data_IF_068015481036
#
_entry.id   IF_068015481036
#
_cell.length_a   1.000
_cell.length_b   1.000
_cell.length_c   1.000
_cell.angle_alpha   90.00
_cell.angle_beta   90.00
_cell.angle_gamma   90.00
#
_symmetry.space_group_name_H-M   'P 1'
#
loop_
_entity.id
_entity.type
_entity.pdbx_description
1 polymer ?
#
# COMPACT_ATOMS: atom_id res chain seq x y z
N UNK A 1 29.50 0.78 -0.96
CA UNK A 1 28.66 2.13 -0.22
C UNK A 1 28.57 2.41 0.85
N UNK A 2 27.73 2.80 1.98
CA UNK A 2 27.36 3.38 3.17
C UNK A 2 25.97 2.14 2.76
N UNK A 3 25.13 1.60 3.68
CA UNK A 3 24.20 0.76 3.84
C UNK A 3 23.28 2.50 3.47
N UNK A 4 21.73 2.65 2.88
CA UNK A 4 20.85 3.49 3.11
C UNK A 4 19.98 3.31 4.36
N UNK A 5 20.07 4.29 5.37
CA UNK A 5 19.30 4.16 6.23
C UNK A 5 18.31 4.54 6.63
N UNK A 6 17.34 3.86 6.76
CA UNK A 6 15.76 3.56 7.02
C UNK A 6 14.95 3.94 8.17
N UNK A 7 13.62 4.17 8.59
CA UNK A 7 13.29 4.49 9.56
C UNK A 7 12.33 4.02 9.04
N UNK A 8 11.03 3.12 9.74
CA UNK A 8 10.24 2.13 9.69
C UNK A 8 9.41 2.85 11.04
N UNK A 9 8.47 3.48 10.13
CA UNK A 9 7.23 4.03 11.13
C UNK A 9 5.74 2.85 10.79
N UNK A 10 5.62 2.62 12.32
CA UNK A 10 4.81 1.32 12.72
C UNK A 10 5.53 0.17 12.40
N UNK A 11 6.62 0.04 12.36
CA UNK A 11 7.78 -1.32 12.35
C UNK A 11 7.40 -2.02 13.66
N UNK A 12 6.88 -1.99 14.52
CA UNK A 12 6.08 -2.75 15.25
C UNK A 12 4.88 -3.52 14.86
N UNK A 13 4.11 -3.20 13.84
CA UNK A 13 2.79 -3.80 13.37
C UNK A 13 2.95 -5.35 12.02
N UNK A 14 2.06 -5.92 11.75
CA UNK A 14 2.65 -6.41 11.28
C UNK A 14 3.33 -6.50 9.58
N UNK A 15 3.24 -5.67 9.23
CA UNK A 15 3.60 -5.36 7.57
C UNK A 15 5.03 -4.54 8.26
N UNK A 16 5.20 -4.02 9.15
CA UNK A 16 6.41 -3.10 9.51
C UNK A 16 7.40 -4.37 10.06
N UNK A 17 7.34 -4.95 10.80
CA UNK A 17 7.84 -5.83 11.62
C UNK A 17 8.72 -6.74 10.65
N UNK A 18 7.74 -7.27 9.47
CA UNK A 18 8.39 -8.35 8.43
C UNK A 18 9.64 -6.57 7.72
N UNK A 19 8.97 -5.73 6.91
CA UNK A 19 9.83 -4.69 7.03
C UNK A 19 10.93 -4.54 7.26
N UNK A 20 11.38 -4.20 8.44
CA UNK A 20 12.75 -4.34 9.83
C UNK A 20 13.23 -5.52 9.70
N UNK A 21 12.68 -7.13 9.35
CA UNK A 21 13.35 -7.87 9.27
C UNK A 21 13.86 -7.96 7.94
N UNK A 22 13.18 -7.57 6.55
CA UNK A 22 13.37 -7.62 5.42
C UNK A 22 15.16 -6.24 5.27
N UNK A 23 14.92 -5.48 5.61
CA UNK A 23 16.10 -4.55 5.94
C UNK A 23 17.46 -4.77 6.46
N UNK A 24 16.96 -6.05 7.54
CA UNK A 24 18.12 -6.24 8.68
C UNK A 24 18.70 -7.15 7.85
N UNK A 25 18.29 -8.08 6.80
CA UNK A 25 19.07 -8.62 5.85
C UNK A 25 19.68 -8.65 4.55
N UNK A 26 19.09 -7.28 4.24
CA UNK A 26 19.72 -6.72 3.16
C UNK A 26 21.07 -6.18 3.62
N UNK A 27 22.05 -6.15 2.69
CA UNK A 27 23.55 -5.71 3.21
C UNK A 27 23.67 -4.19 2.55
N UNK A 28 22.99 -3.72 1.41
CA UNK A 28 22.57 -2.10 1.10
C UNK A 28 21.69 -1.41 1.60
N UNK A 29 21.42 -2.08 3.02
CA UNK A 29 20.29 -1.34 4.01
C UNK A 29 20.29 -1.91 5.17
N UNK A 30 20.16 -0.31 6.20
CA UNK A 30 20.08 -0.03 7.80
C UNK A 30 18.72 0.27 8.53
N UNK A 31 18.49 -0.49 9.15
CA UNK A 31 17.27 0.15 10.18
C UNK A 31 18.06 1.05 10.71
N UNK A 32 17.93 2.36 10.71
CA UNK A 32 17.72 3.72 11.19
C UNK A 32 17.53 3.57 12.91
N UNK A 33 16.31 3.28 12.82
CA UNK A 33 14.81 3.76 13.69
C UNK A 33 13.60 3.17 13.53
N UNK A 34 12.63 2.81 15.01
CA UNK A 34 11.62 2.26 14.54
C UNK A 34 10.54 2.67 15.04
N UNK A 35 9.09 3.37 14.89
CA UNK A 35 7.93 4.26 15.67
C UNK A 35 7.39 2.97 15.89
N UNK A 36 6.54 2.86 17.15
CA UNK A 36 5.61 1.76 18.07
C UNK A 36 4.28 3.01 18.20
N UNK A 37 3.16 2.49 18.24
CA UNK A 37 1.85 2.86 18.60
C UNK A 37 1.97 3.34 20.09
N UNK A 38 2.80 2.60 20.73
CA UNK A 38 3.11 2.24 22.18
C UNK A 38 3.91 2.04 22.65
N UNK A 39 4.73 2.86 24.15
CA UNK A 39 5.99 2.71 24.56
C UNK A 39 6.22 1.53 24.70
N UNK A 40 7.03 0.89 24.39
CA UNK A 40 7.57 -0.79 24.82
C UNK A 40 9.09 -0.35 24.83
N UNK A 41 9.62 0.84 25.62
CA UNK A 41 11.55 1.04 25.56
C UNK A 41 11.91 1.91 24.79
N UNK A 42 12.89 2.01 24.97
CA UNK A 42 13.78 2.73 24.26
C UNK A 42 15.14 2.69 22.99
N UNK A 43 14.76 0.99 22.69
CA UNK A 43 15.34 0.29 21.67
C UNK A 43 15.02 -0.64 21.51
N UNK A 44 14.94 -1.45 20.08
CA UNK A 44 14.45 -2.63 19.52
C UNK A 44 15.23 -3.32 19.38
N UNK A 45 15.26 -4.76 19.41
CA UNK A 45 16.68 -5.65 19.14
C UNK A 45 15.99 -6.38 17.73
N UNK A 46 16.80 -5.76 16.79
CA UNK A 46 16.80 -6.64 15.28
C UNK A 46 17.29 -7.83 15.15
N UNK A 47 16.65 -8.83 14.15
CA UNK A 47 16.70 -10.33 13.83
C UNK A 47 18.65 -10.83 14.11
N UNK A 48 19.64 -9.48 14.35
CA UNK A 48 20.68 -9.51 13.53
C UNK A 48 21.08 -9.55 15.27
N UNK A 49 20.52 -9.43 16.38
CA UNK A 49 21.06 -8.54 17.49
C UNK A 49 21.32 -7.41 17.61
N UNK A 50 21.22 -6.53 16.65
CA UNK A 50 21.57 -4.93 16.95
C UNK A 50 20.61 -4.01 17.43
N UNK A 51 20.48 -3.35 18.51
CA UNK A 51 19.65 -2.40 19.15
C UNK A 51 19.60 -1.22 18.31
N UNK A 52 18.13 -0.63 18.18
CA UNK A 52 17.96 0.44 16.98
C UNK A 52 16.90 1.33 17.84
N UNK A 53 16.88 2.72 18.02
CA UNK A 53 16.02 3.28 18.54
C UNK A 53 14.70 2.80 18.20
N UNK A 54 13.87 2.80 19.50
CA UNK A 54 12.39 2.63 19.36
C UNK A 54 11.85 3.80 19.77
N UNK A 55 11.13 4.49 19.45
CA UNK A 55 10.21 5.84 19.55
C UNK A 55 8.58 5.78 19.56
N UNK A 56 7.26 6.65 19.97
CA UNK A 56 6.24 6.80 19.68
C UNK A 56 6.68 8.38 19.19
N UNK A 57 7.45 8.27 19.11
CA UNK A 57 7.44 10.42 18.27
C UNK A 57 8.43 10.11 17.38
N UNK A 58 7.69 10.40 16.45
CA UNK A 58 8.16 10.55 14.87
C UNK A 58 9.18 11.41 14.45
N UNK A 59 8.81 12.61 15.13
CA UNK A 59 9.85 13.53 14.94
C UNK A 59 11.05 13.61 15.94
N UNK A 60 11.00 13.31 16.87
CA UNK A 60 12.29 13.15 17.94
C UNK A 60 13.16 11.93 16.98
N UNK A 61 12.38 11.03 16.55
CA UNK A 61 13.49 9.62 16.34
C UNK A 61 14.03 10.31 14.87
N UNK A 62 13.10 10.94 13.64
CA UNK A 62 13.85 11.44 12.37
C UNK A 62 15.38 12.44 12.72
N UNK A 63 15.12 13.51 13.84
CA UNK A 63 15.78 14.54 14.41
C UNK A 63 17.30 13.73 14.97
N UNK A 64 17.24 12.22 14.93
CA UNK A 64 18.17 11.93 16.38
C UNK A 64 18.85 10.90 15.19
N UNK A 65 18.07 10.33 14.39
CA UNK A 65 18.59 9.21 13.41
C UNK A 65 19.16 9.48 11.78
N UNK A 66 18.46 11.09 11.75
CA UNK A 66 18.75 11.58 10.60
C UNK A 66 18.75 10.34 8.96
N UNK A 67 17.94 9.69 9.20
CA UNK A 67 17.67 8.66 7.91
C UNK A 67 17.38 9.38 7.03
N UNK A 68 17.95 8.18 5.28
CA UNK A 68 17.84 8.76 4.23
C UNK A 68 16.76 8.30 3.41
N UNK A 69 15.76 8.07 4.05
CA UNK A 69 14.56 7.65 4.06
C UNK A 69 13.25 7.26 4.72
N UNK A 70 12.23 7.22 5.19
CA UNK A 70 11.25 6.99 5.79
C UNK A 70 10.51 5.43 5.14
N UNK A 71 9.97 4.85 5.82
CA UNK A 71 8.87 3.68 5.13
C UNK A 71 7.58 4.10 6.29
N UNK A 72 6.60 3.52 5.46
CA UNK A 72 5.44 3.90 6.89
C UNK A 72 4.28 3.05 6.11
N UNK A 73 3.82 1.74 7.23
CA UNK A 73 2.97 0.75 7.50
C UNK A 73 1.75 1.26 8.22
N UNK A 74 1.61 2.19 8.51
CA UNK A 74 0.54 2.93 9.18
C UNK A 74 -0.98 2.70 8.46
N UNK A 75 -1.59 3.46 8.87
CA UNK A 75 -3.51 3.76 8.31
C UNK A 75 -3.21 4.93 7.26
N UNK A 76 -4.19 5.32 6.89
CA UNK A 76 -4.23 6.11 5.96
C UNK A 76 -3.90 7.78 7.08
N UNK A 77 -4.66 7.95 8.37
CA UNK A 77 -4.59 9.04 8.47
C UNK A 77 -3.01 9.56 9.09
N UNK A 78 -2.75 8.34 10.19
CA UNK A 78 -1.24 8.09 10.75
C UNK A 78 -0.14 8.69 9.54
N UNK A 79 -0.31 8.43 8.57
CA UNK A 79 0.57 8.03 7.65
C UNK A 79 0.72 9.41 6.69
N UNK A 80 -0.28 10.02 6.62
CA UNK A 80 -0.33 11.64 6.26
C UNK A 80 0.28 12.57 6.97
N UNK A 81 -0.23 12.09 8.36
CA UNK A 81 0.88 13.01 9.88
C UNK A 81 2.10 12.52 9.68
N UNK A 82 2.48 11.60 9.30
CA UNK A 82 3.71 10.97 9.16
C UNK A 82 4.40 11.52 8.27
N UNK A 83 3.72 11.92 7.30
CA UNK A 83 4.55 12.37 5.77
C UNK A 83 4.77 14.11 5.99
N UNK A 84 3.81 14.61 6.24
CA UNK A 84 4.18 16.20 7.11
C UNK A 84 5.83 16.06 7.91
N UNK A 85 5.38 15.09 9.16
CA UNK A 85 6.63 15.34 9.62
C UNK A 85 7.82 15.04 8.71
N UNK A 86 8.06 14.04 8.09
CA UNK A 86 9.18 13.53 7.76
C UNK A 86 9.64 14.65 6.35
N UNK A 87 8.42 15.06 5.86
CA UNK A 87 8.54 16.36 4.87
C UNK A 87 9.63 17.15 5.63
N UNK A 88 8.93 17.81 6.65
CA UNK A 88 9.65 18.89 7.60
C UNK A 88 11.46 18.69 8.01
N UNK A 89 11.11 17.36 7.51
CA UNK A 89 13.14 16.78 8.05
C UNK A 89 12.96 16.47 7.17
N UNK A 90 12.92 16.73 5.68
CA UNK A 90 13.56 16.90 4.28
C UNK A 90 13.57 14.85 4.19
N UNK A 91 12.88 14.26 4.94
CA UNK A 91 13.41 12.61 4.40
C UNK A 91 12.58 12.51 3.30
N UNK A 92 12.99 11.82 2.53
CA UNK A 92 12.23 10.66 1.59
C UNK A 92 11.15 9.99 1.94
N UNK A 93 10.38 9.22 1.45
CA UNK A 93 9.88 8.13 1.83
C UNK A 93 8.99 7.48 0.99
N UNK A 94 8.49 6.23 1.27
CA UNK A 94 7.98 5.15 0.47
C UNK A 94 6.50 4.87 1.50
N UNK A 95 5.30 5.23 1.14
CA UNK A 95 4.06 4.96 2.46
C UNK A 95 3.08 3.66 1.53
N UNK A 96 3.32 2.49 2.28
CA UNK A 96 2.31 1.47 2.19
C UNK A 96 1.22 1.33 2.89
N UNK A 97 0.70 2.69 3.23
CA UNK A 97 -0.65 2.50 4.16
C UNK A 97 -1.95 2.18 3.22
N UNK A 98 -2.76 1.82 3.41
CA UNK A 98 -3.83 1.56 2.26
C UNK A 98 -5.00 2.38 3.16
N UNK A 99 -5.85 2.59 1.61
CA UNK A 99 -7.03 3.63 2.20
C UNK A 99 -6.73 5.27 1.78
N UNK A 100 -5.48 5.63 1.26
CA UNK A 100 -5.18 7.57 0.62
C UNK A 100 -6.46 7.26 -0.27
N UNK A 101 -6.97 7.98 -0.02
CA UNK A 101 -7.95 8.91 -1.17
C UNK A 101 -7.12 9.91 -2.26
N UNK A 102 -7.89 9.91 -3.20
CA UNK A 102 -7.27 11.07 -4.32
C UNK A 102 -7.01 12.13 -4.03
N UNK A 103 -7.43 13.56 -3.01
CA UNK A 103 -7.12 13.80 -2.51
C UNK A 103 -5.58 14.03 -1.25
N UNK A 104 -5.47 12.72 -0.77
CA UNK A 104 -4.51 12.55 0.28
C UNK A 104 -3.22 12.49 -1.02
N UNK A 105 -3.51 11.80 -1.67
CA UNK A 105 -2.12 11.67 -3.33
C UNK A 105 -1.71 13.30 -3.97
N UNK A 106 -3.00 13.93 -4.34
CA UNK A 106 -2.71 15.65 -4.15
C UNK A 106 -2.02 15.96 -3.41
N UNK A 107 -1.95 16.08 -1.93
CA UNK A 107 -1.51 16.49 -1.40
C UNK A 107 -0.18 16.09 -0.94
N UNK A 108 0.33 14.80 -1.17
CA UNK A 108 1.90 14.18 -1.27
C UNK A 108 2.21 14.55 -2.41
N UNK A 109 1.77 14.83 -3.55
CA UNK A 109 2.13 15.49 -4.87
C UNK A 109 3.02 16.62 -4.96
N UNK A 110 1.91 17.91 -3.83
CA UNK A 110 2.29 18.96 -3.80
C UNK A 110 3.40 19.26 -2.73
N UNK A 111 2.97 18.21 -2.02
CA UNK A 111 4.16 18.51 -0.78
C UNK A 111 5.71 17.95 -1.14
N UNK A 112 5.94 16.47 -2.02
CA UNK A 112 7.06 16.30 -2.65
C UNK A 112 7.18 17.33 -3.39
N UNK A 113 7.04 18.28 -4.39
CA UNK A 113 7.30 19.28 -5.03
C UNK A 113 7.74 20.65 -4.27
N UNK A 114 6.91 21.08 -3.26
CA UNK A 114 6.70 21.93 -2.16
C UNK A 114 8.51 21.87 -1.06
N UNK A 115 8.95 20.30 -0.87
CA UNK A 115 9.76 20.29 -0.25
C UNK A 115 11.28 19.63 -0.82
N UNK A 116 11.35 19.50 -2.26
CA UNK A 116 12.31 18.98 -2.94
C UNK A 116 12.39 17.45 -3.16
N UNK A 117 11.29 16.53 -1.87
CA UNK A 117 11.56 15.11 -1.51
C UNK A 117 10.86 14.32 -2.96
N UNK A 118 11.58 13.03 -3.19
CA UNK A 118 10.79 11.80 -3.32
C UNK A 118 9.85 11.38 -2.21
N UNK A 119 9.04 10.95 -3.10
CA UNK A 119 7.50 10.32 -2.10
C UNK A 119 6.64 9.20 -3.29
N UNK A 120 7.28 8.13 -2.78
CA UNK A 120 6.73 6.66 -3.30
C UNK A 120 5.18 6.55 -2.66
N UNK A 121 4.02 6.25 -3.10
CA UNK A 121 2.73 5.41 -2.80
C UNK A 121 2.51 4.27 -3.06
N UNK A 122 2.68 3.07 -2.50
CA UNK A 122 2.77 1.76 -2.82
C UNK A 122 1.66 1.10 -2.24
N UNK A 123 0.41 0.76 -2.60
CA UNK A 123 -0.61 0.81 -1.67
C UNK A 123 -0.86 -1.14 -1.56
N UNK A 124 0.04 -1.89 -2.04
CA UNK A 124 0.20 -3.08 -2.26
C UNK A 124 1.63 -3.60 -2.05
N UNK A 125 2.14 -4.06 -1.73
CA UNK A 125 3.44 -4.74 -1.47
C UNK A 125 3.38 -6.53 -1.81
N UNK A 126 2.36 -7.17 -1.99
CA UNK A 126 2.09 -9.00 -2.33
C UNK A 126 3.04 -8.67 -4.04
N UNK A 127 4.08 -9.41 -3.88
CA UNK A 127 4.27 -9.55 -5.42
C UNK A 127 3.55 -10.73 -6.19
N UNK A 128 2.82 -11.57 -6.25
CA UNK A 128 1.66 -11.85 -6.89
C UNK A 128 0.40 -10.67 -7.41
N UNK A 129 0.11 -9.59 -6.67
CA UNK A 129 -0.31 -8.64 -6.94
C UNK A 129 -0.03 -7.67 -7.83
N UNK A 130 1.14 -7.10 -7.54
CA UNK A 130 1.91 -6.80 -8.69
C UNK A 130 2.25 -7.34 -9.94
N UNK A 131 2.67 -8.58 -10.04
CA UNK A 131 2.79 -9.10 -11.57
C UNK A 131 1.48 -8.88 -12.01
N UNK A 132 0.30 -9.84 -11.38
CA UNK A 132 -0.89 -9.91 -11.78
C UNK A 132 -1.67 -8.74 -12.32
N UNK A 133 -1.33 -7.54 -11.76
CA UNK A 133 -1.32 -6.19 -12.47
C UNK A 133 -0.92 -5.79 -13.63
N UNK A 134 0.69 -5.98 -13.59
CA UNK A 134 1.53 -5.59 -14.43
C UNK A 134 0.92 -6.80 -16.25
N UNK A 135 0.30 -7.84 -15.61
CA UNK A 135 0.05 -8.73 -16.53
C UNK A 135 -1.37 -8.20 -17.50
N UNK A 136 -1.84 -8.05 -16.47
CA UNK A 136 -3.35 -7.60 -16.60
C UNK A 136 -3.60 -6.15 -17.98
N UNK A 137 -2.44 -5.47 -16.85
CA UNK A 137 -2.14 -3.67 -18.11
C UNK A 137 -1.84 -4.35 -19.67
N UNK A 138 -0.80 -5.49 -19.66
CA UNK A 138 -0.64 -5.79 -20.83
C UNK A 138 -1.36 -6.27 -21.71
N UNK A 139 -2.38 -7.46 -21.14
CA UNK A 139 -3.35 -8.46 -22.32
C UNK A 139 -4.33 -7.28 -22.02
N UNK A 140 -4.84 -6.50 -21.46
CA UNK A 140 -6.35 -6.05 -21.69
C UNK A 140 -6.67 -5.18 -22.51
N UNK A 141 -5.37 -4.30 -23.68
CA UNK A 141 -5.67 -3.94 -24.93
C UNK A 141 -6.10 -4.72 -25.89
N UNK A 142 -5.87 -5.83 -26.11
CA UNK A 142 -6.38 -6.98 -26.96
C UNK A 142 -7.78 -7.92 -26.78
N UNK A 143 -8.71 -7.20 -25.48
CA UNK A 143 -9.77 -7.56 -25.40
C UNK A 143 -10.97 -6.89 -24.92
N UNK A 144 -12.28 -7.41 -25.45
CA UNK A 144 -13.11 -6.11 -25.57
C UNK A 144 -13.78 -6.67 -24.26
N UNK A 145 -13.56 -7.40 -23.28
CA UNK A 145 -14.25 -7.87 -22.16
C UNK A 145 -13.86 -7.98 -21.37
N UNK A 146 -13.79 -7.50 -19.80
CA UNK A 146 -13.09 -8.10 -18.93
C UNK A 146 -14.09 -7.83 -17.59
N UNK A 147 -14.05 -8.97 -16.65
CA UNK A 147 -14.30 -9.31 -15.48
C UNK A 147 -13.69 -9.60 -14.28
N UNK A 148 -13.75 -8.90 -13.33
CA UNK A 148 -12.65 -8.80 -12.35
C UNK A 148 -13.49 -9.90 -10.96
N UNK A 149 -13.36 -11.01 -10.79
CA UNK A 149 -13.44 -11.72 -9.23
C UNK A 149 -12.59 -11.62 -8.08
N UNK A 150 -12.74 -10.78 -7.04
CA UNK A 150 -11.95 -10.81 -5.84
C UNK A 150 -13.33 -11.41 -4.83
N UNK A 151 -12.07 -12.05 -3.73
CA UNK A 151 -12.59 -12.69 -2.82
C UNK A 151 -11.81 -12.80 -1.79
N UNK A 152 -12.12 -12.42 -0.39
CA UNK A 152 -11.40 -11.89 1.19
C UNK A 152 -12.50 -12.65 1.96
N UNK A 153 -12.05 -12.78 3.23
CA UNK A 153 -12.47 -13.08 4.10
C UNK A 153 -13.70 -12.48 4.59
N UNK A 154 -14.92 -12.48 5.66
CA UNK A 154 -16.02 -12.23 5.88
C UNK A 154 -15.77 -10.77 6.73
N UNK A 155 -14.84 -11.04 7.04
CA UNK A 155 -14.80 -9.31 8.12
C UNK A 155 -13.48 -8.32 7.12
N UNK A 156 -13.92 -8.22 6.06
CA UNK A 156 -13.20 -7.13 5.23
C UNK A 156 -14.10 -6.22 5.00
N UNK A 157 -13.69 -5.24 5.54
CA UNK A 157 -14.98 -4.02 5.70
C UNK A 157 -15.52 -2.88 4.01
N UNK A 158 -14.93 -3.27 3.09
CA UNK A 158 -14.81 -2.70 1.86
C UNK A 158 -15.25 -3.72 1.13
N UNK A 159 -15.63 -3.37 0.09
CA UNK A 159 -16.14 -4.15 -1.35
C UNK A 159 -16.37 -2.94 -2.70
N UNK A 160 -16.06 -3.04 -3.62
CA UNK A 160 -14.49 -3.78 -4.09
C UNK A 160 -13.36 -3.52 -3.47
N UNK A 161 -12.17 -4.82 -3.12
CA UNK A 161 -11.33 -4.33 -2.15
C UNK A 161 -10.28 -3.38 -3.18
N UNK A 162 -9.69 -2.65 -1.88
CA UNK A 162 -8.99 -1.61 -3.09
C UNK A 162 -7.90 -2.14 -3.80
N UNK A 163 -7.11 -3.49 -4.30
CA UNK A 163 -6.62 -3.68 -5.42
C UNK A 163 -7.23 -4.18 -6.27
N UNK A 164 -8.62 -4.78 -5.95
CA UNK A 164 -9.43 -4.96 -6.96
C UNK A 164 -9.99 -3.51 -8.02
N UNK A 165 -10.07 -2.62 -7.22
CA UNK A 165 -10.46 -1.27 -7.89
C UNK A 165 -9.07 -0.47 -8.65
N UNK A 166 -8.37 -0.28 -7.79
CA UNK A 166 -7.26 -0.01 -8.43
C UNK A 166 -6.44 -0.75 -10.06
N UNK A 167 -7.02 -2.15 -9.96
CA UNK A 167 -6.89 -2.83 -11.07
C UNK A 167 -7.74 -2.28 -12.40
N UNK A 168 -9.36 -2.41 -11.80
CA UNK A 168 -9.94 -1.47 -12.58
C UNK A 168 -9.68 -0.45 -13.29
N UNK A 169 -9.40 0.13 -12.27
CA UNK A 169 -9.07 1.31 -13.08
C UNK A 169 -7.60 1.51 -13.87
N UNK A 170 -6.97 1.09 -13.80
CA UNK A 170 -5.71 0.81 -14.63
C UNK A 170 -5.97 0.47 -15.76
N UNK A 171 -7.08 -0.44 -16.00
CA UNK A 171 -7.31 -0.68 -17.44
C UNK A 171 -8.48 0.56 -18.11
N UNK A 172 -9.42 0.42 -16.95
CA UNK A 172 -10.58 1.01 -17.63
C UNK A 172 -10.40 2.36 -18.42
N UNK A 173 -9.42 3.32 -17.39
CA UNK A 173 -9.03 4.56 -17.63
C UNK A 173 -8.27 4.43 -19.42
N UNK A 174 -7.49 3.69 -19.38
CA UNK A 174 -6.82 3.60 -20.64
C UNK A 174 -7.85 2.70 -21.94
N UNK A 175 -8.64 2.07 -21.94
CA UNK A 175 -10.22 1.86 -22.80
C UNK A 175 -10.96 1.35 -21.83
N UNK A 176 -12.09 1.71 -22.83
CA UNK A 176 -13.90 1.36 -22.49
C UNK A 176 -13.90 -0.14 -22.41
N UNK A 177 -14.58 -0.97 -21.89
CA UNK A 177 -14.70 -2.01 -22.34
C UNK A 177 -16.41 -2.26 -22.66
N UNK A 178 -16.75 -3.59 -22.94
CA UNK A 178 -18.02 -3.62 -23.32
C UNK A 178 -18.43 -4.16 -22.20
N UNK A 179 -19.69 -4.06 -21.91
CA UNK A 179 -19.94 -4.88 -20.61
C UNK A 179 -21.67 -5.50 -21.20
N UNK A 180 -21.70 -6.96 -21.13
CA UNK A 180 -22.73 -7.20 -21.60
C UNK A 180 -24.11 -7.48 -20.56
N UNK A 181 -25.20 -6.79 -20.79
CA UNK A 181 -26.38 -7.04 -20.23
C UNK A 181 -27.10 -7.71 -20.48
N UNK A 182 -27.51 -8.83 -19.32
CA UNK A 182 -28.33 -10.04 -20.28
C UNK A 182 -29.68 -9.33 -20.11
N UNK A 183 -30.93 -9.84 -21.11
CA UNK A 183 -32.00 -9.27 -21.40
C UNK A 183 -32.76 -9.55 -20.40
N UNK A 184 -32.78 -10.47 -19.11
CA UNK A 184 -33.45 -10.64 -17.83
C UNK A 184 -32.71 -10.51 -16.72
N UNK A 185 -32.68 -10.44 -15.74
CA UNK A 185 -31.87 -10.55 -14.76
C UNK A 185 -32.82 -11.53 -13.56
N UNK A 186 -32.66 -12.77 -13.12
CA UNK A 186 -33.68 -13.40 -12.05
C UNK A 186 -33.82 -13.26 -11.04
N UNK A 187 -32.34 -12.32 -10.50
CA UNK A 187 -31.74 -11.53 -9.14
C UNK A 187 -31.45 -10.44 -9.43
N UNK A 188 -31.94 -9.21 -9.01
CA UNK A 188 -30.95 -8.32 -9.23
C UNK A 188 -29.59 -7.81 -8.46
N UNK A 189 -28.86 -7.35 -8.94
CA UNK A 189 -27.14 -7.20 -9.09
C UNK A 189 -26.61 -8.32 -9.26
N UNK A 190 -26.91 -9.09 -9.74
CA UNK A 190 -26.34 -10.54 -10.20
C UNK A 190 -24.94 -10.29 -10.83
N UNK A 191 -24.98 -9.26 -11.88
CA UNK A 191 -23.57 -8.83 -12.89
C UNK A 191 -22.44 -7.52 -12.19
N UNK A 192 -22.72 -7.91 -10.82
CA UNK A 192 -21.24 -7.13 -9.56
C UNK A 192 -21.21 -5.16 -9.99
N UNK A 193 -20.21 -4.66 -9.67
CA UNK A 193 -20.39 -3.24 -10.17
C UNK A 193 -19.60 -2.75 -11.52
N UNK A 194 -19.85 -2.12 -11.77
CA UNK A 194 -18.75 -1.50 -12.91
C UNK A 194 -18.00 -0.41 -13.22
N UNK A 195 -16.88 -0.13 -13.80
CA UNK A 195 -15.82 0.84 -13.72
C UNK A 195 -15.44 0.84 -15.55
N UNK A 196 -16.11 1.71 -15.77
CA UNK A 196 -15.85 2.28 -17.53
C UNK A 196 -15.61 0.78 -18.28
N UNK A 197 -17.03 0.08 -18.24
CA UNK A 197 -16.79 -1.60 -18.78
C UNK A 197 -16.38 -2.49 -17.89
N UNK A 198 -15.52 -2.23 -17.01
CA UNK A 198 -14.96 -3.28 -16.49
C UNK A 198 -16.00 -3.37 -15.69
N UNK A 199 -16.58 -5.23 -15.12
CA UNK A 199 -17.06 -6.10 -14.34
C UNK A 199 -16.10 -6.19 -13.41
N UNK A 200 -16.77 -5.79 -11.95
CA UNK A 200 -16.08 -6.16 -10.52
C UNK A 200 -17.44 -6.99 -9.99
N UNK A 201 -16.88 -8.19 -9.33
CA UNK A 201 -17.34 -9.30 -8.48
C UNK A 201 -16.69 -9.69 -7.24
N UNK A 202 -17.17 -8.79 -5.97
CA UNK A 202 -16.98 -9.29 -4.47
C UNK A 202 -17.71 -10.56 -3.69
N UNK A 203 -16.64 -11.35 -3.55
CA UNK A 203 -17.02 -12.09 -2.44
C UNK A 203 -16.24 -11.90 -1.33
N UNK A 204 -17.25 -12.45 -0.30
CA UNK A 204 -17.34 -12.45 1.69
C UNK A 204 -17.25 -13.34 1.49
N UNK A 205 -16.28 -14.21 2.45
CA UNK A 205 -16.53 -15.88 2.99
C UNK A 205 -15.48 -15.97 4.18
N UNK A 206 -15.77 -17.40 4.82
CA UNK A 206 -14.83 -17.41 6.08
C UNK A 206 -13.47 -18.33 4.75
N UNK A 207 -12.26 -18.51 5.47
CA UNK A 207 -11.30 -19.14 4.52
C UNK A 207 -10.34 -18.67 3.58
N UNK A 208 -11.08 -17.43 3.57
CA UNK A 208 -10.41 -16.71 2.30
C UNK A 208 -9.58 -15.52 2.82
N UNK A 209 -8.29 -15.77 2.17
CA UNK A 209 -7.30 -14.54 2.56
C UNK A 209 -7.80 -13.44 1.48
N UNK A 210 -6.77 -13.49 0.33
CA UNK A 210 -7.57 -12.79 -0.55
C UNK A 210 -7.04 -13.12 -1.99
N UNK A 211 -7.87 -13.03 -2.83
CA UNK A 211 -7.98 -13.53 -4.19
C UNK A 211 -8.64 -12.53 -5.03
N UNK A 212 -7.72 -12.72 -6.10
CA UNK A 212 -7.89 -11.76 -7.62
C UNK A 212 -8.12 -12.60 -8.35
N UNK A 213 -9.21 -12.83 -9.60
CA UNK A 213 -9.17 -13.44 -10.83
C UNK A 213 -9.74 -12.42 -11.69
N UNK A 214 -8.91 -12.34 -13.11
CA UNK A 214 -9.26 -11.73 -14.31
C UNK A 214 -9.64 -12.68 -15.47
N UNK A 215 -10.86 -12.59 -15.51
CA UNK A 215 -11.70 -13.11 -17.19
C UNK A 215 -11.96 -12.03 -18.31
#
# INVERSE_FOLDING_TARGET
MAPIRVVVNGGTGKMGAETVAAISRTEDLAVAGVTCRRERGPALTLPNGQDVPLSIDLKELLQRTHPDVMVDFTNAAACMEAAFVAAAHSTPMVLGASGLTTDHLKQLDALANDKGIGIIVAPNFALGAVVLKRLVEQAAPYFDYVDIVEAHHEAKIDAPSGFALALARSIGDRKRFTRNHPEKENLPNTRGGEYNGVTVHSIRMPGRSAHHEVI
#
